data_IF_580377519327
#
_entry.id   IF_580377519327
#
_cell.length_a   1.000
_cell.length_b   1.000
_cell.length_c   1.000
_cell.angle_alpha   90.00
_cell.angle_beta   90.00
_cell.angle_gamma   90.00
#
_symmetry.space_group_name_H-M   'P 1'
#
loop_
_entity.id
_entity.type
_entity.pdbx_description
1 polymer ?
#
# COMPACT_ATOMS: atom_id res chain seq x y z
N UNK A 1 -15.39 33.93 -8.31
CA UNK A 1 -15.12 32.09 -7.42
C UNK A 1 -13.61 32.00 -7.61
N UNK A 2 -13.04 32.59 -6.74
CA UNK A 2 -11.30 32.21 -6.64
C UNK A 2 -11.21 30.54 -6.68
N UNK A 3 -10.23 30.54 -7.68
CA UNK A 3 -9.65 28.95 -7.98
C UNK A 3 -9.14 28.63 -6.71
N UNK A 4 -9.37 27.88 -5.85
CA UNK A 4 -9.03 27.38 -5.06
C UNK A 4 -7.29 26.56 -6.06
N UNK A 5 -6.31 26.98 -5.57
CA UNK A 5 -5.26 25.76 -6.11
C UNK A 5 -5.45 24.94 -5.71
N UNK A 6 -5.54 23.80 -6.79
CA UNK A 6 -5.67 22.71 -6.43
C UNK A 6 -3.90 21.94 -5.87
N UNK A 7 -4.05 21.25 -4.76
CA UNK A 7 -2.69 20.55 -4.17
C UNK A 7 -2.49 19.70 -5.13
N UNK A 8 -0.94 20.20 -5.68
CA UNK A 8 -0.41 19.42 -6.53
C UNK A 8 0.68 18.11 -5.57
N UNK A 9 1.25 17.39 -6.46
CA UNK A 9 1.67 15.98 -5.67
C UNK A 9 3.15 15.70 -6.54
N UNK A 10 4.15 15.33 -6.06
CA UNK A 10 5.47 15.39 -6.95
C UNK A 10 5.51 14.15 -7.96
N UNK A 11 5.48 14.22 -9.04
CA UNK A 11 5.64 13.23 -9.84
C UNK A 11 6.95 13.12 -10.59
N UNK A 12 7.64 11.76 -10.21
CA UNK A 12 8.99 11.64 -10.98
C UNK A 12 9.15 10.87 -12.04
N UNK A 13 9.28 11.94 -13.05
CA UNK A 13 9.26 11.46 -14.65
C UNK A 13 10.00 10.42 -15.07
N UNK A 14 11.02 10.21 -14.28
CA UNK A 14 12.06 8.83 -14.84
C UNK A 14 11.26 7.36 -14.60
N UNK A 15 10.57 7.31 -13.28
CA UNK A 15 9.87 6.44 -13.22
C UNK A 15 8.28 5.96 -13.75
N UNK A 16 8.05 7.18 -14.11
CA UNK A 16 6.40 8.02 -15.07
C UNK A 16 7.12 6.86 -16.65
N UNK A 17 7.96 7.15 -17.27
CA UNK A 17 8.54 6.60 -18.39
C UNK A 17 9.24 5.23 -18.33
N UNK A 18 9.40 4.52 -17.26
CA UNK A 18 9.92 2.98 -16.80
C UNK A 18 8.63 2.16 -16.78
N UNK A 19 7.53 3.11 -16.12
CA UNK A 19 6.21 2.45 -16.10
C UNK A 19 5.39 2.08 -17.71
N UNK A 20 5.39 3.36 -18.15
CA UNK A 20 4.95 3.70 -19.59
C UNK A 20 5.76 2.00 -20.64
N UNK A 21 6.72 2.18 -20.40
CA UNK A 21 7.91 1.01 -21.34
C UNK A 21 7.46 -0.19 -20.97
N UNK A 22 7.50 -0.42 -19.49
CA UNK A 22 6.57 -1.77 -18.77
C UNK A 22 5.48 -2.43 -19.37
N UNK A 23 4.47 -1.53 -19.41
CA UNK A 23 3.11 -1.74 -19.29
C UNK A 23 2.95 -1.14 -20.84
N UNK A 24 4.12 -1.24 -22.28
CA UNK A 24 3.69 -1.10 -23.65
C UNK A 24 2.51 0.24 -23.53
N UNK A 25 3.17 1.28 -22.70
CA UNK A 25 1.82 1.81 -22.92
C UNK A 25 2.48 3.82 -23.10
N UNK A 26 1.67 4.18 -23.77
CA UNK A 26 2.40 5.83 -24.00
C UNK A 26 1.47 6.99 -23.73
N UNK A 27 1.98 7.87 -23.19
CA UNK A 27 1.16 9.49 -22.98
C UNK A 27 0.14 9.40 -23.90
N UNK A 28 0.71 9.51 -24.75
CA UNK A 28 -1.13 9.26 -26.34
C UNK A 28 -1.60 8.36 -26.15
N UNK A 29 -2.03 7.43 -25.49
CA UNK A 29 -2.87 6.33 -25.00
C UNK A 29 -3.27 6.52 -23.43
N UNK A 30 -2.79 7.25 -22.76
CA UNK A 30 -3.09 7.79 -21.55
C UNK A 30 -4.31 8.58 -22.00
N UNK A 31 -3.87 9.67 -22.65
CA UNK A 31 -4.81 10.52 -23.45
C UNK A 31 -6.23 10.00 -24.27
N UNK A 32 -5.64 8.85 -24.73
CA UNK A 32 -6.84 8.58 -25.13
C UNK A 32 -7.90 7.71 -24.46
N UNK A 33 -8.05 7.08 -22.88
CA UNK A 33 -8.08 6.81 -22.25
C UNK A 33 -9.02 7.80 -21.50
N UNK A 34 -9.90 8.52 -21.71
CA UNK A 34 -10.13 9.65 -21.08
C UNK A 34 -11.34 9.20 -20.32
N UNK A 35 -11.75 8.20 -20.31
CA UNK A 35 -13.22 8.01 -19.21
C UNK A 35 -12.55 7.21 -18.08
N UNK A 36 -10.87 6.72 -18.05
CA UNK A 36 -10.54 6.38 -16.77
C UNK A 36 -9.62 7.58 -16.18
N UNK A 37 -8.98 8.31 -16.97
CA UNK A 37 -7.81 9.21 -16.62
C UNK A 37 -8.72 10.49 -16.29
N UNK A 38 -9.79 10.71 -16.88
CA UNK A 38 -10.61 12.17 -17.20
C UNK A 38 -9.30 13.76 -17.36
N UNK A 39 -8.27 13.15 -17.84
CA UNK A 39 -7.46 14.24 -18.71
C UNK A 39 -6.74 13.82 -19.68
N UNK A 40 -6.82 14.87 -20.92
CA UNK A 40 -6.26 14.70 -22.33
C UNK A 40 -4.53 14.34 -22.03
N UNK A 41 -3.66 13.80 -22.76
CA UNK A 41 -2.01 14.11 -23.38
C UNK A 41 -1.80 15.31 -22.70
N UNK A 42 -2.03 16.49 -23.44
CA UNK A 42 -1.39 17.74 -23.14
C UNK A 42 -1.89 18.19 -21.81
N UNK A 43 -2.57 17.59 -20.87
CA UNK A 43 -2.17 18.07 -19.84
C UNK A 43 -1.84 17.14 -18.81
N UNK A 44 -1.49 16.09 -19.05
CA UNK A 44 -0.79 15.24 -18.81
C UNK A 44 0.98 15.15 -18.82
N UNK A 45 0.90 15.69 -20.58
CA UNK A 45 2.56 16.04 -20.06
C UNK A 45 3.02 16.76 -19.71
N UNK A 46 2.13 18.34 -19.80
CA UNK A 46 2.21 20.00 -18.64
C UNK A 46 2.46 19.20 -17.17
N UNK A 47 1.89 18.53 -17.06
CA UNK A 47 1.94 17.95 -15.45
C UNK A 47 3.50 17.34 -15.58
N UNK A 48 3.54 15.89 -16.47
CA UNK A 48 4.96 15.96 -16.48
C UNK A 48 6.54 16.75 -16.54
N UNK A 49 6.12 17.38 -17.34
CA UNK A 49 7.10 18.89 -17.84
C UNK A 49 6.81 19.57 -16.23
N UNK A 50 6.08 19.65 -15.36
CA UNK A 50 6.13 20.81 -14.27
C UNK A 50 6.77 19.49 -13.37
N UNK A 51 6.89 18.15 -13.03
CA UNK A 51 7.25 17.80 -12.24
C UNK A 51 6.19 17.25 -10.86
N UNK A 52 5.12 17.74 -11.28
CA UNK A 52 4.04 17.76 -9.91
C UNK A 52 2.66 17.54 -10.90
N UNK A 53 1.71 16.69 -10.06
CA UNK A 53 0.16 16.45 -11.00
C UNK A 53 -0.92 17.14 -9.52
N UNK A 54 -2.15 17.46 -10.40
CA UNK A 54 -3.36 16.46 -9.23
C UNK A 54 -2.78 15.46 -8.55
N UNK A 55 -3.38 15.10 -7.12
CA UNK A 55 -3.19 13.70 -6.39
C UNK A 55 -4.46 12.90 -7.13
N UNK A 56 -5.38 13.22 -8.03
CA UNK A 56 -6.76 12.42 -8.26
C UNK A 56 -6.15 11.77 -9.67
N UNK A 57 -5.15 13.05 -10.59
CA UNK A 57 -4.69 12.51 -11.57
C UNK A 57 -3.69 11.49 -11.31
N UNK A 58 -2.71 11.37 -10.60
CA UNK A 58 -1.47 10.17 -10.56
C UNK A 58 -2.27 9.62 -10.09
N UNK A 59 -3.20 8.96 -9.21
CA UNK A 59 -4.00 8.03 -8.74
C UNK A 59 -4.65 7.33 -9.94
N UNK A 60 -5.30 7.93 -11.07
CA UNK A 60 -6.22 7.39 -12.26
C UNK A 60 -4.86 6.63 -12.60
N UNK A 61 -4.02 7.58 -13.28
CA UNK A 61 -2.59 7.23 -13.98
C UNK A 61 -2.23 5.64 -13.36
N UNK A 62 -1.92 5.96 -12.17
CA UNK A 62 -1.14 4.71 -11.11
C UNK A 62 -2.24 3.45 -11.49
N UNK A 63 -3.64 3.79 -10.90
CA UNK A 63 -4.58 2.34 -11.27
C UNK A 63 -4.85 2.00 -12.63
N UNK A 64 -4.94 2.86 -13.88
CA UNK A 64 -4.76 2.39 -15.14
C UNK A 64 -3.34 1.68 -15.97
N UNK A 65 -2.56 2.07 -15.18
CA UNK A 65 -0.82 2.10 -15.12
C UNK A 65 -0.90 0.07 -14.51
N UNK A 66 -1.82 -0.44 -13.53
CA UNK A 66 -2.00 -0.99 -12.43
C UNK A 66 -0.15 -0.44 -11.39
N UNK A 67 -0.07 0.67 -11.02
CA UNK A 67 1.33 0.69 -10.76
C UNK A 67 1.08 1.40 -9.21
N UNK A 68 1.80 1.26 -8.03
CA UNK A 68 1.44 2.50 -7.07
C UNK A 68 1.72 3.54 -7.24
N UNK A 69 0.98 4.68 -6.70
CA UNK A 69 1.41 5.98 -6.79
C UNK A 69 2.54 6.75 -6.44
N UNK A 70 2.72 5.96 -5.24
CA UNK A 70 4.16 6.48 -4.84
C UNK A 70 5.56 6.21 -5.69
N UNK A 71 5.35 4.91 -6.32
CA UNK A 71 6.40 4.63 -7.21
C UNK A 71 6.16 5.63 -8.56
N UNK A 72 4.93 6.10 -8.98
CA UNK A 72 5.12 7.35 -9.70
C UNK A 72 5.68 8.40 -9.11
N UNK A 73 5.48 9.05 -8.16
CA UNK A 73 6.04 9.83 -7.71
C UNK A 73 7.32 9.90 -7.38
N UNK A 74 8.28 9.19 -7.15
CA UNK A 74 9.40 8.88 -6.61
C UNK A 74 9.55 8.63 -5.23
N UNK A 75 8.70 8.53 -4.58
CA UNK A 75 8.72 8.26 -3.27
C UNK A 75 9.77 7.18 -2.55
N UNK A 76 9.72 6.37 -3.05
CA UNK A 76 10.44 4.70 -3.03
C UNK A 76 11.97 5.20 -3.19
N UNK A 77 12.51 6.15 -4.58
CA UNK A 77 13.81 6.64 -4.56
C UNK A 77 13.93 7.53 -3.52
N UNK A 78 13.61 8.66 -3.22
CA UNK A 78 13.82 9.35 -2.07
C UNK A 78 13.91 8.81 -1.08
N UNK A 79 13.05 7.42 -0.28
CA UNK A 79 13.50 6.37 1.10
C UNK A 79 14.63 6.11 0.94
N UNK A 80 15.09 5.61 -0.33
CA UNK A 80 16.76 4.92 -0.81
C UNK A 80 17.37 6.04 -0.49
N UNK A 81 17.44 7.21 -0.77
CA UNK A 81 18.22 8.47 -0.94
C UNK A 81 18.97 8.78 0.17
N UNK A 82 18.03 8.66 1.64
CA UNK A 82 18.11 8.55 2.52
C UNK A 82 19.42 7.84 3.21
N UNK A 83 19.76 6.57 2.60
CA UNK A 83 20.58 5.64 3.36
C UNK A 83 21.76 6.57 3.41
N UNK A 84 22.47 6.11 4.33
CA UNK A 84 23.70 6.97 3.97
C UNK A 84 24.81 5.66 3.36
N UNK A 85 24.93 4.69 3.88
CA UNK A 85 25.74 3.46 3.02
C UNK A 85 25.60 3.66 1.38
N UNK A 86 26.39 3.82 0.42
CA UNK A 86 26.31 3.92 -0.84
C UNK A 86 25.80 2.47 -1.59
N UNK A 87 26.69 0.95 -0.51
CA UNK A 87 26.43 -0.24 -1.16
C UNK A 87 25.20 -0.71 -0.61
N UNK A 88 24.53 -0.33 0.02
CA UNK A 88 23.08 -0.73 0.75
C UNK A 88 22.36 0.48 -0.17
N UNK A 89 22.27 1.71 -0.40
CA UNK A 89 21.69 2.46 -1.19
C UNK A 89 21.52 1.82 -2.92
N UNK A 90 22.72 1.42 -3.17
CA UNK A 90 23.01 1.05 -4.67
C UNK A 90 22.04 -0.52 -4.43
N UNK A 91 21.94 -1.04 -3.99
CA UNK A 91 21.42 -2.43 -3.73
C UNK A 91 19.76 -2.45 -3.67
N UNK A 92 19.54 -1.57 -2.87
CA UNK A 92 17.69 -0.93 -2.44
C UNK A 92 18.07 -0.37 -3.69
N UNK A 93 18.10 0.42 -4.67
CA UNK A 93 17.58 1.58 -5.48
C UNK A 93 17.42 0.10 -6.61
N UNK A 94 18.27 -1.31 -6.91
CA UNK A 94 18.31 -2.26 -8.13
C UNK A 94 16.61 -2.82 -7.40
N UNK A 95 15.65 -2.76 -6.41
CA UNK A 95 14.82 -3.54 -6.24
C UNK A 95 13.57 -3.09 -6.24
N UNK A 96 13.71 -1.50 -6.53
CA UNK A 96 12.58 -1.10 -6.91
C UNK A 96 12.04 -0.58 -8.33
N UNK A 97 11.56 -1.66 -8.49
CA UNK A 97 10.92 -2.26 -9.94
C UNK A 97 9.35 -1.91 -10.10
N UNK A 98 8.66 -1.87 -11.25
CA UNK A 98 7.51 -1.48 -11.30
C UNK A 98 6.35 -2.93 -10.95
N UNK A 99 6.98 -3.75 -11.77
CA UNK A 99 6.41 -5.27 -11.11
C UNK A 99 6.18 -5.72 -9.55
N UNK A 100 6.74 -4.69 -8.99
CA UNK A 100 7.08 -4.89 -7.26
C UNK A 100 5.63 -4.48 -6.46
N UNK A 101 5.42 -3.14 -6.96
CA UNK A 101 4.56 -2.12 -6.79
C UNK A 101 3.21 -2.19 -7.39
N UNK A 102 2.16 -2.90 -7.35
CA UNK A 102 1.51 -3.18 -8.15
C UNK A 102 0.08 -2.09 -7.52
N UNK A 103 -1.04 -1.42 -8.15
CA UNK A 103 -1.63 -0.74 -7.68
C UNK A 103 -2.66 -1.26 -6.71
N UNK A 104 -2.91 -2.65 -6.52
CA UNK A 104 -3.50 -3.13 -5.68
C UNK A 104 -2.58 -2.97 -3.87
N UNK A 105 -1.18 -2.70 -3.79
CA UNK A 105 -1.18 -2.46 -2.30
C UNK A 105 -1.83 -1.31 -2.11
N UNK A 106 -2.07 0.15 -2.93
CA UNK A 106 -3.07 1.15 -2.21
C UNK A 106 -4.08 0.83 -2.26
N UNK A 107 -4.57 0.05 -3.08
CA UNK A 107 -6.07 -0.51 -2.91
C UNK A 107 -6.51 -1.34 -1.75
N UNK A 108 -5.34 -1.75 -1.03
CA UNK A 108 -5.18 -2.91 0.26
C UNK A 108 -4.53 -1.32 1.46
N UNK A 109 -4.02 -0.57 1.54
CA UNK A 109 -3.49 0.54 2.59
C UNK A 109 -5.01 1.23 3.02
N UNK A 110 -5.70 1.55 1.64
CA UNK A 110 -6.97 2.32 1.63
C UNK A 110 -8.23 1.33 2.64
N UNK A 111 -8.21 0.42 2.74
CA UNK A 111 -8.96 -0.89 3.28
C UNK A 111 -9.05 -0.46 4.71
N UNK A 112 -7.33 -0.67 5.54
CA UNK A 112 -7.24 -0.65 6.54
C UNK A 112 -7.33 -1.69 7.43
N UNK A 113 -6.66 -2.62 8.18
CA UNK A 113 -6.58 -3.57 8.64
C UNK A 113 -7.60 -3.91 9.79
N UNK A 114 -7.63 -2.68 10.62
CA UNK A 114 -9.05 -2.37 12.01
C UNK A 114 -10.41 -2.26 11.41
N UNK A 115 -10.58 -1.67 10.27
CA UNK A 115 -11.71 -1.47 9.88
C UNK A 115 -11.78 -2.65 8.90
N UNK A 116 -11.37 -3.30 8.10
CA UNK A 116 -11.49 -4.54 7.66
C UNK A 116 -12.17 -5.93 8.64
N UNK A 117 -11.31 -5.68 9.76
CA UNK A 117 -11.62 -6.54 10.84
C UNK A 117 -13.10 -6.14 11.76
N UNK A 118 -13.09 -5.05 11.99
CA UNK A 118 -14.46 -4.61 12.72
C UNK A 118 -15.79 -4.93 11.54
N UNK A 119 -15.40 -4.24 10.68
CA UNK A 119 -16.52 -4.79 9.46
C UNK A 119 -17.24 -6.02 9.55
N UNK A 120 -16.02 -7.30 9.88
CA UNK A 120 -15.89 -8.09 9.57
C UNK A 120 -16.76 -9.11 11.22
N UNK A 121 -16.26 -8.34 12.37
CA UNK A 121 -17.27 -8.55 13.77
C UNK A 121 -18.86 -8.32 13.09
N UNK A 122 -19.02 -7.14 12.38
CA UNK A 122 -20.16 -6.12 12.76
C UNK A 122 -21.55 -7.23 11.61
N UNK A 123 -20.56 -7.53 10.87
CA UNK A 123 -21.45 -9.07 9.76
C UNK A 123 -21.70 -10.04 11.00
N UNK A 124 -20.77 -10.11 11.63
CA UNK A 124 -21.83 -11.39 12.10
C UNK A 124 -22.41 -11.39 13.69
N UNK A 125 -22.78 -10.16 13.79
CA UNK A 125 -23.50 -9.37 14.99
C UNK A 125 -22.54 -9.47 16.09
N UNK A 126 -21.38 -9.38 15.96
CA UNK A 126 -20.25 -9.37 16.87
C UNK A 126 -19.93 -7.87 16.89
N UNK A 127 -20.49 -7.21 18.30
CA UNK A 127 -19.53 -5.48 18.59
C UNK A 127 -18.28 -5.47 18.98
N UNK A 128 -17.42 -4.75 18.47
CA UNK A 128 -16.11 -4.50 18.74
C UNK A 128 -16.40 -4.15 20.55
N UNK A 129 -17.05 -4.15 20.94
CA UNK A 129 -17.19 -3.84 22.11
C UNK A 129 -17.17 -5.40 23.06
N UNK A 130 -17.71 -6.23 22.61
CA UNK A 130 -17.69 -7.66 22.55
C UNK A 130 -16.73 -7.93 22.65
N UNK A 131 -15.86 -7.77 21.86
CA UNK A 131 -14.34 -8.39 20.97
C UNK A 131 -13.56 -7.90 22.31
N UNK A 132 -13.38 -6.62 22.85
CA UNK A 132 -12.41 -5.86 23.58
C UNK A 132 -12.73 -6.39 25.00
N UNK A 133 -14.20 -7.47 25.52
CA UNK A 133 -13.94 -7.98 26.53
C UNK A 133 -13.16 -8.96 26.83
N UNK A 134 -12.63 -9.79 25.75
CA UNK A 134 -11.69 -10.65 25.82
C UNK A 134 -10.05 -10.30 26.05
N UNK A 135 -9.56 -10.85 27.00
CA UNK A 135 -8.02 -10.66 27.08
C UNK A 135 -7.18 -10.32 26.33
N UNK A 136 -6.44 -9.82 25.85
CA UNK A 136 -5.14 -9.29 25.53
C UNK A 136 -4.65 -10.05 24.30
N UNK A 137 -4.24 -11.32 24.84
CA UNK A 137 -3.42 -12.38 24.36
C UNK A 137 -4.65 -13.48 23.16
N UNK A 138 -5.73 -13.67 24.18
CA UNK A 138 -7.17 -13.87 23.27
C UNK A 138 -7.30 -13.36 21.45
N UNK A 139 -7.32 -11.98 22.07
CA UNK A 139 -7.39 -11.12 21.00
C UNK A 139 -6.32 -10.84 20.05
N UNK A 140 -5.36 -11.18 20.17
CA UNK A 140 -4.28 -12.04 19.51
C UNK A 140 -4.27 -12.85 18.71
N UNK A 141 -4.74 -14.23 19.49
CA UNK A 141 -5.01 -15.44 19.05
C UNK A 141 -6.58 -15.69 17.81
N UNK A 142 -7.49 -14.68 18.09
CA UNK A 142 -8.93 -14.85 17.45
C UNK A 142 -8.14 -14.02 16.05
N UNK A 143 -7.46 -13.24 15.90
CA UNK A 143 -7.10 -12.41 14.99
C UNK A 143 -5.86 -13.31 13.89
N UNK A 144 -5.31 -13.88 14.29
CA UNK A 144 -4.45 -15.23 13.42
C UNK A 144 -5.10 -16.03 13.26
N UNK A 145 -6.09 -16.97 14.40
CA UNK A 145 -7.46 -17.66 13.65
C UNK A 145 -7.98 -17.33 12.44
N UNK A 146 -8.57 -16.20 12.54
CA UNK A 146 -9.30 -15.47 11.25
C UNK A 146 -8.54 -15.37 10.04
N UNK A 147 -7.03 -15.56 10.76
CA UNK A 147 -6.47 -14.61 9.01
C UNK A 147 -5.81 -16.23 8.65
N UNK A 148 -5.59 -17.01 9.05
CA UNK A 148 -5.60 -18.44 8.41
C UNK A 148 -6.72 -18.62 8.14
N UNK A 149 -8.35 -18.82 8.75
CA UNK A 149 -9.55 -19.17 8.09
C UNK A 149 -9.70 -18.44 6.78
N UNK A 150 -9.53 -17.31 6.74
CA UNK A 150 -9.79 -16.46 5.69
C UNK A 150 -8.87 -17.45 4.64
N UNK A 151 -6.79 -17.14 4.71
CA UNK A 151 -6.18 -17.56 3.90
C UNK A 151 -6.42 -18.91 3.44
N UNK A 152 -7.45 -19.87 4.13
CA UNK A 152 -7.29 -21.61 4.00
C UNK A 152 -8.25 -22.03 3.12
N UNK A 153 -9.44 -20.50 2.69
CA UNK A 153 -10.64 -20.59 1.73
C UNK A 153 -9.83 -19.97 0.87
N UNK A 154 -9.34 -18.89 0.76
CA UNK A 154 -8.73 -18.58 -0.39
C UNK A 154 -8.14 -19.37 -1.45
N UNK A 155 -6.97 -20.35 -0.58
CA UNK A 155 -5.82 -21.20 -1.20
C UNK A 155 -6.33 -22.06 -2.28
N UNK A 156 -7.54 -22.30 -1.35
CA UNK A 156 -8.77 -23.95 -2.29
C UNK A 156 -8.76 -22.86 -3.91
N UNK A 157 -8.73 -21.53 -4.07
CA UNK A 157 -9.34 -21.18 -5.16
C UNK A 157 -8.15 -20.59 -5.91
N UNK A 158 -7.21 -20.32 -5.40
CA UNK A 158 -5.95 -19.32 -5.83
C UNK A 158 -4.80 -19.91 -5.36
N UNK A 159 -3.76 -19.93 -6.16
CA UNK A 159 -2.23 -20.92 -6.46
C UNK A 159 -1.56 -19.43 -5.38
N UNK A 160 -1.67 -18.62 -6.44
CA UNK A 160 -0.33 -17.22 -6.11
C UNK A 160 -1.34 -16.08 -5.96
N UNK A 161 -0.29 -15.15 -5.43
CA UNK A 161 -0.79 -13.65 -5.22
C UNK A 161 -0.57 -12.91 -6.14
N UNK A 162 -1.09 -11.62 -6.50
CA UNK A 162 -0.74 -10.40 -7.19
C UNK A 162 0.69 -10.43 -7.53
N UNK A 163 1.15 -10.84 -6.74
CA UNK A 163 2.68 -10.48 -7.07
C UNK A 163 3.72 -11.57 -7.55
N UNK A 164 3.09 -12.90 -7.46
CA UNK A 164 2.96 -14.15 -7.74
C UNK A 164 3.89 -15.04 -6.98
N UNK A 165 3.89 -14.83 -5.54
CA UNK A 165 4.32 -15.61 -4.19
C UNK A 165 3.14 -16.80 -4.11
N UNK A 166 3.71 -18.20 -3.77
CA UNK A 166 2.61 -19.15 -3.70
C UNK A 166 1.69 -18.97 -2.18
N UNK A 167 0.46 -18.48 -2.59
CA UNK A 167 -0.67 -18.96 -0.84
C UNK A 167 -0.16 -20.31 -0.30
N UNK A 168 0.23 -21.07 -0.50
CA UNK A 168 0.17 -22.22 0.10
C UNK A 168 1.25 -22.42 1.09
N UNK A 169 2.82 -21.38 0.62
CA UNK A 169 3.42 -21.54 1.68
C UNK A 169 3.22 -20.16 2.69
N UNK A 170 2.62 -19.04 2.13
CA UNK A 170 2.09 -17.64 2.72
C UNK A 170 1.46 -18.46 4.30
N UNK A 171 0.51 -19.45 3.60
CA UNK A 171 -0.75 -20.22 4.81
C UNK A 171 -0.18 -20.75 5.56
N UNK A 172 1.40 -21.76 5.31
CA UNK A 172 2.13 -22.75 6.27
C UNK A 172 2.69 -21.70 7.03
N UNK A 173 3.31 -20.76 6.54
CA UNK A 173 3.83 -19.52 7.60
C UNK A 173 3.11 -19.10 8.33
N UNK A 174 1.69 -18.33 8.29
CA UNK A 174 0.59 -17.97 8.71
C UNK A 174 0.18 -18.82 10.23
N UNK A 175 0.09 -20.38 9.78
CA UNK A 175 -0.05 -21.36 10.69
C UNK A 175 1.00 -21.45 11.57
N UNK A 176 2.17 -21.67 11.38
CA UNK A 176 3.23 -21.63 12.19
C UNK A 176 3.18 -20.26 12.77
N UNK A 177 2.68 -19.59 13.06
CA UNK A 177 2.60 -18.27 14.38
C UNK A 177 1.55 -18.20 14.80
N UNK A 178 0.13 -19.11 14.81
CA UNK A 178 -0.87 -19.23 15.37
C UNK A 178 -0.39 -19.59 16.87
N UNK A 179 -0.98 -18.87 18.03
CA UNK A 179 -0.56 -19.21 19.06
C UNK A 179 0.71 -18.98 20.04
N UNK A 180 1.73 -18.40 18.99
CA UNK A 180 2.73 -17.68 18.97
C UNK A 180 2.87 -16.15 19.95
N UNK A 181 3.29 -16.44 20.96
CA UNK A 181 3.45 -15.41 22.24
C UNK A 181 4.42 -14.04 21.79
N UNK A 182 4.90 -14.18 20.12
CA UNK A 182 5.70 -13.17 19.99
C UNK A 182 4.96 -11.51 20.21
N UNK A 183 5.76 -10.74 20.95
CA UNK A 183 5.50 -9.18 21.95
C UNK A 183 5.97 -8.76 20.00
N UNK A 184 6.41 -8.63 19.84
CA UNK A 184 6.84 -7.63 18.07
C UNK A 184 5.72 -7.78 17.17
N UNK A 185 5.04 -8.70 17.20
CA UNK A 185 4.02 -9.28 16.47
C UNK A 185 3.23 -8.33 15.97
N UNK A 186 2.86 -7.77 14.62
CA UNK A 186 1.67 -7.06 14.06
C UNK A 186 0.65 -6.96 15.25
N UNK A 187 -0.31 -8.20 15.29
CA UNK A 187 -1.19 -8.47 16.18
C UNK A 187 -1.02 -7.95 17.91
N UNK A 188 0.08 -8.27 17.89
CA UNK A 188 0.49 -7.92 19.83
C UNK A 188 0.38 -6.44 19.96
N UNK A 189 0.90 -5.66 18.96
CA UNK A 189 1.29 -4.40 19.08
C UNK A 189 0.05 -3.46 19.08
N UNK A 190 -1.39 -4.60 18.15
CA UNK A 190 -2.55 -3.59 17.97
C UNK A 190 -3.23 -3.87 19.78
N UNK A 191 -2.82 -4.59 20.31
CA UNK A 191 -3.25 -5.05 21.79
C UNK A 191 -2.34 -4.37 22.91
N UNK A 192 -1.73 -3.55 22.37
CA UNK A 192 -1.05 -2.75 23.33
C UNK A 192 0.13 -3.81 23.79
N UNK A 193 0.57 -5.19 23.51
CA UNK A 193 1.42 -5.63 24.18
C UNK A 193 2.37 -5.48 23.18
N UNK A 194 3.90 -5.58 23.90
CA UNK A 194 5.40 -5.27 23.45
C UNK A 194 5.58 -4.03 24.44
N UNK A 195 7.19 -3.59 24.17
CA UNK A 195 7.43 -2.37 24.72
C UNK A 195 7.18 -1.19 23.85
N UNK A 196 7.07 0.13 25.06
CA UNK A 196 6.86 1.32 24.04
C UNK A 196 7.97 1.43 23.28
N UNK A 197 7.44 1.90 21.70
CA UNK A 197 8.41 1.72 20.76
C UNK A 197 9.40 3.42 20.85
N UNK A 198 10.39 3.38 20.46
CA UNK A 198 11.42 4.56 20.41
C UNK A 198 10.87 4.78 18.87
N UNK A 199 9.86 5.95 18.75
CA UNK A 199 9.91 6.27 17.15
C UNK A 199 9.74 5.49 16.27
N UNK A 200 9.43 4.33 16.13
CA UNK A 200 8.94 3.89 14.81
C UNK A 200 7.17 5.26 14.24
N UNK A 201 7.45 5.91 13.65
CA UNK A 201 6.62 6.53 12.76
C UNK A 201 5.57 5.59 12.22
N UNK A 202 4.36 5.26 12.79
CA UNK A 202 3.10 4.77 11.61
C UNK A 202 2.48 6.10 11.71
N UNK A 203 3.84 7.59 10.64
CA UNK A 203 3.29 8.14 9.81
C UNK A 203 2.52 7.63 8.51
N UNK A 204 1.20 7.88 8.24
CA UNK A 204 0.60 8.02 7.26
C UNK A 204 1.55 9.34 6.83
N UNK A 205 1.89 8.86 5.46
CA UNK A 205 3.11 10.24 4.67
C UNK A 205 1.60 10.96 4.60
N UNK A 206 1.79 12.13 5.05
CA UNK A 206 1.04 13.48 4.78
C UNK A 206 -0.03 13.71 5.80
N UNK A 207 0.21 14.42 7.04
CA UNK A 207 -0.43 15.61 7.16
C UNK A 207 0.28 16.75 8.39
N UNK A 208 0.84 17.35 7.57
CA UNK A 208 1.47 18.72 8.20
C UNK A 208 1.43 19.02 9.39
N UNK A 209 1.92 20.10 9.98
CA UNK A 209 2.18 21.47 10.62
C UNK A 209 3.05 22.39 10.33
N UNK A 210 2.71 23.60 9.73
CA UNK A 210 3.47 24.62 9.93
C UNK A 210 4.10 25.65 11.18
N UNK A 211 5.58 25.62 11.34
CA UNK A 211 5.86 26.86 12.08
C UNK A 211 7.21 27.07 12.13
#
# INVERSE_FOLDING_TARGET
MANKAVQKVPVNKQRFFEVLKWRNCSIRKLGEAYEQIERTEKTIRRCLDAGEMPPDLLDRIAKYLNVHPNYLSGVYDNNVDRIEDKYLRAVFKSFIKPEKYPYLLKAKSDIGYTSYFETLLTINDISIEQFNTLPPEERVLFRQEMNVAVLSVITKHFETDSLGNNLQDELSYCKSFVGDKDPFSYYARLEGIGLPDPEFDDEPFDEKENT
#
